data_IF_609613938149
#
_entry.id   IF_609613938149
#
_cell.length_a   1.000
_cell.length_b   1.000
_cell.length_c   1.000
_cell.angle_alpha   90.00
_cell.angle_beta   90.00
_cell.angle_gamma   90.00
#
_symmetry.space_group_name_H-M   'P 1'
#
loop_
_entity.id
_entity.type
_entity.pdbx_description
1 polymer ?
#
# COMPACT_ATOMS: atom_id res chain seq x y z
N UNK A 1 -13.85 -14.13 21.70
CA UNK A 1 -13.51 -14.02 20.55
C UNK A 1 -12.03 -13.25 20.45
N UNK A 2 -10.78 -13.46 20.00
CA UNK A 2 -9.99 -12.78 20.12
C UNK A 2 -9.77 -11.57 18.97
N UNK A 3 -9.20 -10.71 18.81
CA UNK A 3 -9.30 -9.81 17.73
C UNK A 3 -8.40 -10.28 16.96
N UNK A 4 -8.40 -10.82 16.02
CA UNK A 4 -7.38 -10.74 14.76
C UNK A 4 -6.51 -9.77 14.63
N UNK A 5 -4.74 -9.41 14.85
CA UNK A 5 -3.90 -8.48 14.52
C UNK A 5 -4.12 -8.66 13.14
N UNK A 6 -4.78 -7.57 12.60
CA UNK A 6 -4.25 -7.60 10.97
C UNK A 6 -2.84 -7.43 10.25
N UNK A 7 -2.23 -8.60 10.01
CA UNK A 7 -1.28 -8.80 9.08
C UNK A 7 -0.89 -7.64 8.47
N UNK A 8 -1.72 -6.83 7.81
CA UNK A 8 -1.58 -5.92 7.02
C UNK A 8 -0.28 -4.49 7.52
N UNK A 9 0.81 -4.86 5.93
CA UNK A 9 1.73 -4.39 6.33
C UNK A 9 1.81 -2.86 6.35
N UNK A 10 2.56 -2.02 7.22
CA UNK A 10 3.11 -0.70 6.84
C UNK A 10 4.49 -0.59 7.24
N UNK A 11 4.61 -0.13 5.63
CA UNK A 11 6.38 -0.37 5.24
C UNK A 11 6.45 1.31 4.82
N UNK A 12 7.61 1.79 5.59
CA UNK A 12 7.61 3.85 5.54
C UNK A 12 9.42 3.80 4.99
N UNK A 13 9.56 4.81 4.32
CA UNK A 13 10.92 5.54 3.97
C UNK A 13 10.87 6.74 4.97
N UNK A 14 11.51 7.01 6.03
CA UNK A 14 11.52 8.22 6.30
C UNK A 14 12.15 9.36 6.19
N UNK A 15 12.39 9.55 4.53
CA UNK A 15 13.56 10.37 3.83
C UNK A 15 12.65 10.97 2.76
N UNK A 16 13.02 11.61 2.06
CA UNK A 16 12.44 12.18 0.77
C UNK A 16 11.25 12.40 0.75
N UNK A 17 10.50 12.76 -0.50
CA UNK A 17 8.83 12.48 -0.91
C UNK A 17 8.36 11.09 -1.16
N UNK A 18 7.39 10.90 -0.99
CA UNK A 18 7.00 9.68 -1.00
C UNK A 18 5.57 9.19 -1.48
N UNK A 19 5.07 8.64 -2.38
CA UNK A 19 4.10 8.41 -2.75
C UNK A 19 3.15 7.63 -2.30
N UNK A 20 1.59 7.67 -2.04
CA UNK A 20 0.93 7.13 -1.22
C UNK A 20 0.42 5.94 -2.38
N UNK A 21 0.63 4.08 -1.69
CA UNK A 21 0.18 3.23 -1.93
C UNK A 21 -0.30 2.40 -0.62
N UNK A 22 -1.63 1.67 -1.28
CA UNK A 22 -2.53 0.70 -0.54
C UNK A 22 -3.14 -0.43 -1.07
N UNK A 23 -3.28 -1.31 -0.02
CA UNK A 23 -4.22 -2.48 -0.67
C UNK A 23 -3.28 -3.98 -0.46
N UNK A 24 -2.00 -3.46 -1.21
CA UNK A 24 -0.80 -4.84 -1.87
C UNK A 24 -0.83 -4.99 -3.15
N UNK A 25 0.15 -6.24 -2.92
CA UNK A 25 -0.14 -6.24 -4.60
C UNK A 25 -0.22 -8.30 -4.68
N UNK A 26 -0.33 -8.77 -5.53
CA UNK A 26 -0.81 -10.16 -5.69
C UNK A 26 0.34 -11.35 -4.92
N UNK A 27 1.34 -10.41 -4.81
CA UNK A 27 2.05 -11.30 -4.14
C UNK A 27 2.51 -11.42 -2.83
N UNK A 28 1.48 -10.52 -1.99
CA UNK A 28 1.60 -10.02 -0.70
C UNK A 28 1.06 -10.90 0.13
N UNK A 29 0.00 -12.21 -0.06
CA UNK A 29 -0.28 -12.73 1.54
C UNK A 29 -0.88 -12.28 1.92
N UNK A 30 -0.67 -12.56 3.38
CA UNK A 30 -1.06 -11.70 4.54
C UNK A 30 -0.81 -10.27 4.91
N UNK A 31 -0.14 -9.83 4.13
CA UNK A 31 0.17 -8.50 4.35
C UNK A 31 -0.72 -7.48 3.56
N UNK A 32 -1.32 -8.08 2.39
CA UNK A 32 -2.62 -7.24 1.93
C UNK A 32 -3.86 -6.65 2.51
N UNK A 33 -4.07 -5.59 2.18
CA UNK A 33 -5.55 -5.06 3.11
C UNK A 33 -5.93 -3.68 3.29
N UNK A 34 -6.49 -3.64 3.92
CA UNK A 34 -7.53 -1.93 3.59
C UNK A 34 -6.68 -1.19 4.53
N UNK A 35 -5.79 -1.70 5.43
CA UNK A 35 -4.67 -1.06 6.04
C UNK A 35 -3.33 -1.15 5.99
N UNK A 36 -3.14 -1.96 4.42
CA UNK A 36 -2.05 -1.97 4.10
C UNK A 36 -1.52 -0.96 3.57
N UNK A 37 -0.24 -0.13 3.74
CA UNK A 37 0.20 1.17 3.86
C UNK A 37 1.94 1.15 3.38
N UNK A 38 1.96 1.40 1.55
CA UNK A 38 3.45 1.23 1.44
C UNK A 38 3.97 2.86 0.84
N UNK A 39 4.71 2.84 1.82
CA UNK A 39 5.47 4.76 1.67
C UNK A 39 7.26 4.65 1.31
N UNK A 40 7.56 3.38 0.35
CA UNK A 40 8.93 3.40 0.25
C UNK A 40 9.04 3.73 -1.45
N UNK A 41 8.32 4.15 -2.24
CA UNK A 41 8.43 4.77 -3.59
C UNK A 41 8.32 6.23 -3.72
N UNK A 42 8.85 6.61 -4.43
CA UNK A 42 8.58 8.05 -5.14
C UNK A 42 7.96 8.43 -6.25
N UNK A 43 7.01 9.32 -6.63
CA UNK A 43 6.09 9.51 -7.82
C UNK A 43 6.38 9.11 -9.16
N UNK A 44 8.05 8.62 -9.03
CA UNK A 44 8.27 8.25 -10.67
C UNK A 44 8.48 6.59 -10.77
N UNK A 45 8.51 6.21 -9.52
CA UNK A 45 8.32 4.41 -9.43
C UNK A 45 7.40 3.70 -10.44
N UNK A 46 8.17 2.56 -11.20
CA UNK A 46 7.12 2.18 -12.39
C UNK A 46 7.15 0.64 -11.87
N UNK A 47 6.03 0.01 -11.85
CA UNK A 47 6.41 -1.84 -11.84
C UNK A 47 4.78 -2.09 -11.98
N UNK A 48 5.07 -3.58 -12.44
CA UNK A 48 3.83 -4.37 -13.37
C UNK A 48 3.24 -4.31 -12.39
N UNK A 49 3.67 -4.40 -10.90
CA UNK A 49 2.05 -4.73 -9.79
C UNK A 49 2.19 -3.26 -8.56
N UNK A 50 2.33 -2.23 -9.57
CA UNK A 50 1.30 -0.98 -8.98
C UNK A 50 0.36 -0.58 -9.87
N UNK A 51 -0.62 0.20 -9.85
CA UNK A 51 -1.81 0.66 -10.15
C UNK A 51 -2.46 1.86 -9.78
N UNK A 52 -3.47 2.26 -10.53
CA UNK A 52 -4.10 2.92 -9.59
C UNK A 52 -5.73 3.22 -10.22
N UNK A 53 -6.70 3.79 -9.21
CA UNK A 53 -8.02 3.74 -9.49
C UNK A 53 -8.55 4.82 -9.52
N UNK A 54 -9.11 5.43 -10.33
CA UNK A 54 -9.56 6.39 -10.49
C UNK A 54 -10.93 6.76 -9.32
N UNK A 55 -10.78 7.90 -9.22
CA UNK A 55 -12.26 8.48 -8.59
C UNK A 55 -12.71 9.44 -8.91
N UNK A 56 -14.28 9.46 -8.85
CA UNK A 56 -14.82 10.87 -9.57
C UNK A 56 -16.32 11.39 -8.16
N UNK A 57 -16.30 12.36 -7.79
CA UNK A 57 -17.20 13.79 -6.88
C UNK A 57 -18.39 14.28 -7.58
N UNK A 58 -19.34 14.11 -7.66
CA UNK A 58 -20.21 15.44 -7.90
C UNK A 58 -20.07 16.57 -6.78
#
# INVERSE_FOLDING_TARGET
MLAKLTDDQIYLRNYGKRALMRGGAWYSRTSAGIDALCLSHTEHHKSTTVGARRAWIL
#
